data_IF_283969027432
#
_entry.id   IF_283969027432
#
_cell.length_a   1.000
_cell.length_b   1.000
_cell.length_c   1.000
_cell.angle_alpha   90.00
_cell.angle_beta   90.00
_cell.angle_gamma   90.00
#
_symmetry.space_group_name_H-M   'P 1'
#
loop_
_entity.id
_entity.type
_entity.pdbx_description
1 polymer ?
#
# COMPACT_ATOMS: atom_id res chain seq x y z
N UNK A 1 2.75 4.15 -16.15
CA UNK A 1 2.53 5.19 -14.84
C UNK A 1 3.66 5.44 -14.11
N UNK A 2 4.21 6.72 -13.90
CA UNK A 2 5.09 6.63 -12.93
C UNK A 2 4.93 6.36 -11.20
N UNK A 3 5.66 6.76 -10.66
CA UNK A 3 5.61 5.69 -9.24
C UNK A 3 6.61 6.52 -8.23
N UNK A 4 6.66 6.85 -7.21
CA UNK A 4 7.95 6.83 -6.42
C UNK A 4 8.84 6.23 -6.12
N UNK A 5 10.19 6.59 -6.72
CA UNK A 5 11.78 5.83 -6.89
C UNK A 5 12.45 6.10 -6.01
N UNK A 6 11.69 6.94 -4.78
CA UNK A 6 13.22 7.55 -3.65
C UNK A 6 13.32 6.21 -2.76
N UNK A 7 14.65 6.18 -1.96
CA UNK A 7 14.89 5.38 -1.36
C UNK A 7 14.07 4.78 0.06
N UNK A 8 13.44 4.03 0.13
CA UNK A 8 12.05 3.23 0.71
C UNK A 8 12.48 3.60 2.14
N UNK A 9 13.55 3.10 2.80
CA UNK A 9 14.04 2.94 4.26
C UNK A 9 14.67 4.94 4.56
N UNK A 10 14.65 5.48 3.79
CA UNK A 10 14.40 7.03 4.00
C UNK A 10 13.08 7.49 4.34
N UNK A 11 12.21 7.15 3.44
CA UNK A 11 11.10 7.45 3.87
C UNK A 11 10.17 6.78 5.00
N UNK A 12 10.58 5.86 5.47
CA UNK A 12 10.21 5.23 6.66
C UNK A 12 10.81 6.30 7.93
N UNK A 13 12.15 6.13 7.94
CA UNK A 13 12.69 7.49 8.71
C UNK A 13 12.50 8.98 8.87
N UNK A 14 11.62 9.22 7.48
CA UNK A 14 11.11 10.74 7.35
C UNK A 14 9.81 10.52 8.12
N UNK A 15 8.90 9.46 8.22
CA UNK A 15 8.18 9.93 9.15
C UNK A 15 7.77 9.07 10.58
N UNK A 16 9.04 8.63 10.69
CA UNK A 16 9.33 7.80 12.39
C UNK A 16 8.78 6.86 12.23
N UNK A 17 8.18 6.28 11.44
CA UNK A 17 7.74 5.01 11.62
C UNK A 17 7.96 3.65 10.86
N UNK A 18 7.68 2.49 10.89
CA UNK A 18 7.78 1.60 9.70
C UNK A 18 6.56 1.52 9.15
N UNK A 19 6.90 1.94 7.74
CA UNK A 19 5.36 1.87 6.55
C UNK A 19 6.05 0.29 5.50
N UNK A 20 6.69 -0.52 6.39
CA UNK A 20 6.65 -2.12 5.83
C UNK A 20 7.30 -1.89 4.28
N UNK A 21 7.69 -1.48 3.84
CA UNK A 21 7.73 -1.16 2.52
C UNK A 21 8.98 -1.77 1.41
N UNK A 22 9.84 -2.59 2.03
CA UNK A 22 10.82 -3.72 1.51
C UNK A 22 10.46 -5.10 2.10
N UNK A 23 9.20 -5.06 2.77
CA UNK A 23 8.97 -7.01 2.71
C UNK A 23 9.55 -7.42 3.91
N UNK A 24 10.03 -8.46 4.37
CA UNK A 24 10.99 -9.23 5.19
C UNK A 24 11.82 -8.36 5.53
N UNK A 25 12.67 -7.72 5.16
CA UNK A 25 13.76 -6.68 5.72
C UNK A 25 13.14 -6.03 6.70
N UNK A 26 11.82 -5.45 6.88
CA UNK A 26 10.74 -4.48 7.85
C UNK A 26 10.60 -5.26 9.21
N UNK A 27 10.53 -6.50 8.85
CA UNK A 27 10.60 -7.32 10.22
C UNK A 27 11.81 -7.75 11.19
N UNK A 28 12.77 -7.48 10.25
CA UNK A 28 14.15 -8.02 11.32
C UNK A 28 14.64 -6.84 11.61
N UNK A 29 16.06 -6.76 12.27
CA UNK A 29 16.63 -5.72 13.16
C UNK A 29 17.38 -5.41 12.07
N UNK A 30 17.55 -5.98 10.93
CA UNK A 30 18.20 -4.88 9.31
C UNK A 30 17.27 -4.01 9.01
N UNK A 31 16.18 -3.45 9.94
CA UNK A 31 15.79 -1.85 9.58
C UNK A 31 16.04 -0.93 9.84
N UNK A 32 15.91 -0.13 8.84
CA UNK A 32 16.84 1.40 8.95
C UNK A 32 15.83 2.05 10.08
N UNK A 33 14.40 1.83 10.67
CA UNK A 33 14.31 2.54 11.36
C UNK A 33 14.49 2.22 12.99
N UNK A 34 14.98 1.12 13.27
CA UNK A 34 15.21 0.70 14.45
C UNK A 34 17.00 0.77 14.87
N UNK A 35 17.55 1.03 13.51
CA UNK A 35 19.35 0.99 13.95
C UNK A 35 19.11 2.52 13.70
N UNK A 36 18.50 3.98 13.30
CA UNK A 36 18.24 5.15 13.09
C UNK A 36 17.26 5.58 13.12
N UNK A 37 16.57 5.84 14.11
CA UNK A 37 15.65 6.14 14.87
C UNK A 37 15.23 7.97 14.36
N UNK A 38 16.03 8.67 13.67
CA UNK A 38 15.74 9.64 13.23
C UNK A 38 15.69 10.24 11.69
N UNK A 39 15.46 11.34 11.07
CA UNK A 39 15.15 11.70 10.08
C UNK A 39 16.47 11.47 9.08
N UNK A 40 16.02 11.64 8.09
CA UNK A 40 17.43 11.11 7.17
C UNK A 40 17.92 12.39 6.91
N UNK A 41 19.37 12.68 6.22
CA UNK A 41 19.91 13.99 5.93
C UNK A 41 21.04 14.71 7.26
N UNK A 42 22.28 15.39 6.89
CA UNK A 42 23.01 15.88 7.97
C UNK A 42 22.14 16.56 9.23
N UNK A 43 21.41 17.13 9.14
CA UNK A 43 20.17 17.74 10.53
C UNK A 43 19.56 16.62 10.84
N UNK A 44 19.43 15.89 10.28
CA UNK A 44 17.99 14.50 10.91
C UNK A 44 18.58 14.45 12.69
N UNK A 45 19.45 14.23 12.92
CA UNK A 45 19.63 14.23 14.76
C UNK A 45 19.58 14.94 15.54
N UNK A 46 19.54 16.71 14.79
CA UNK A 46 19.26 17.51 15.36
C UNK A 46 18.05 17.66 15.57
N UNK A 47 17.13 17.06 14.39
CA UNK A 47 15.74 17.56 14.07
C UNK A 47 14.43 17.48 15.32
N UNK A 48 14.99 18.08 16.30
CA UNK A 48 13.51 17.75 17.53
C UNK A 48 12.33 18.72 17.58
N UNK A 49 12.18 19.58 15.97
CA UNK A 49 11.27 20.73 16.05
C UNK A 49 9.74 20.24 16.30
N UNK A 50 9.31 20.76 16.99
CA UNK A 50 7.64 20.02 16.73
C UNK A 50 7.03 20.50 15.96
N UNK A 51 6.40 20.03 15.44
CA UNK A 51 5.66 20.24 14.22
C UNK A 51 4.74 21.15 14.19
N UNK A 52 4.58 22.35 13.63
CA UNK A 52 3.05 22.97 13.34
C UNK A 52 1.97 21.77 12.98
N UNK A 53 0.36 22.58 13.05
CA UNK A 53 -0.58 21.77 12.76
C UNK A 53 -0.56 21.57 11.26
N UNK A 54 -0.08 22.29 10.16
CA UNK A 54 -0.35 22.00 9.36
C UNK A 54 0.72 21.19 8.86
N UNK A 55 1.80 21.51 9.42
CA UNK A 55 3.37 20.13 9.50
C UNK A 55 2.57 18.47 9.90
N UNK A 56 1.59 18.76 10.85
CA UNK A 56 1.32 17.18 10.70
C UNK A 56 0.59 16.36 10.03
N UNK A 57 -0.42 17.91 9.61
CA UNK A 57 -1.19 17.27 8.32
C UNK A 57 -0.91 16.91 7.29
N UNK A 58 0.24 17.93 7.02
CA UNK A 58 1.24 17.33 5.80
C UNK A 58 1.64 16.10 5.97
N UNK A 59 2.42 15.26 7.05
CA UNK A 59 3.33 14.94 7.79
C UNK A 59 2.11 13.19 7.06
N UNK A 60 0.96 13.36 7.83
CA UNK A 60 -0.28 12.25 7.70
C UNK A 60 -0.48 11.76 5.70
N UNK A 61 -0.43 13.17 5.26
CA UNK A 61 -0.66 12.75 3.82
C UNK A 61 0.57 11.97 3.53
N UNK A 62 1.64 12.89 3.59
CA UNK A 62 2.87 11.62 2.80
C UNK A 62 3.06 10.61 3.42
N UNK A 63 2.63 9.86 4.38
CA UNK A 63 2.77 8.87 5.31
C UNK A 63 1.71 7.91 4.58
N UNK A 64 0.51 7.86 3.96
CA UNK A 64 -0.76 7.44 3.30
C UNK A 64 0.01 7.07 2.08
N UNK A 65 0.22 8.63 1.25
CA UNK A 65 1.06 8.46 -0.25
C UNK A 65 2.48 7.08 -0.16
N UNK A 66 2.95 7.62 0.40
CA UNK A 66 4.46 6.56 0.54
C UNK A 66 3.95 5.07 1.04
N UNK A 67 2.88 5.10 1.94
CA UNK A 67 2.65 3.46 1.75
C UNK A 67 2.16 2.80 1.05
N UNK A 68 1.02 3.43 -0.08
CA UNK A 68 0.67 3.04 -1.34
C UNK A 68 1.30 3.22 -2.54
N UNK A 69 2.75 4.20 -2.12
CA UNK A 69 3.24 4.51 -3.91
C UNK A 69 2.84 5.17 -4.35
N UNK A 70 1.99 6.03 -4.02
CA UNK A 70 0.97 6.96 -5.01
C UNK A 70 1.77 8.52 -5.06
N UNK A 71 2.03 8.93 -6.34
CA UNK A 71 2.16 10.63 -6.58
C UNK A 71 1.58 11.35 -6.15
N UNK A 72 1.89 12.68 -6.02
CA UNK A 72 0.63 13.70 -5.83
C UNK A 72 -0.19 14.19 -6.42
N UNK A 73 -0.13 14.09 -7.79
CA UNK A 73 -1.42 14.35 -8.41
C UNK A 73 -2.52 13.33 -8.23
N UNK A 74 -1.95 12.30 -8.68
CA UNK A 74 -2.65 10.58 -8.43
C UNK A 74 -3.74 10.51 -7.12
N UNK A 75 -2.58 11.06 -6.13
CA UNK A 75 -3.66 11.07 -4.73
C UNK A 75 -4.60 12.15 -4.47
N UNK A 76 -3.98 13.16 -5.12
CA UNK A 76 -5.32 14.49 -5.14
C UNK A 76 -6.59 13.54 -6.13
N UNK A 77 -6.39 13.17 -6.96
CA UNK A 77 -7.02 12.60 -7.78
C UNK A 77 -8.26 11.72 -7.30
N UNK A 78 -7.09 10.54 -6.70
CA UNK A 78 -8.19 9.61 -5.43
C UNK A 78 -9.19 10.29 -4.24
N UNK A 79 -8.16 11.65 -3.89
CA UNK A 79 -9.04 12.41 -2.50
C UNK A 79 -10.29 12.78 -3.27
N UNK A 80 -10.49 13.88 -4.46
CA UNK A 80 -11.12 14.29 -5.00
C UNK A 80 -12.27 13.31 -5.49
N UNK A 81 -12.29 12.10 -5.94
CA UNK A 81 -12.97 10.82 -6.06
C UNK A 81 -13.77 10.25 -4.83
N UNK A 82 -12.77 10.34 -3.63
CA UNK A 82 -13.43 10.18 -2.22
C UNK A 82 -14.41 10.80 -1.93
N UNK A 83 -14.03 12.11 -2.34
CA UNK A 83 -14.85 13.30 -1.53
C UNK A 83 -16.53 13.49 -2.45
N UNK A 84 -16.20 13.17 -4.00
CA UNK A 84 -17.58 12.74 -4.21
C UNK A 84 -18.59 11.75 -4.03
N UNK A 85 -17.99 10.45 -2.97
CA UNK A 85 -19.26 9.72 -2.67
C UNK A 85 -19.36 9.92 -1.43
N UNK A 86 -20.32 9.57 -1.46
CA UNK A 86 -21.71 9.29 0.13
C UNK A 86 -20.69 8.37 0.82
N UNK A 87 -20.57 9.55 2.46
CA UNK A 87 -20.07 8.65 3.43
C UNK A 87 -18.86 9.79 3.85
N UNK A 88 -18.45 9.38 5.00
CA UNK A 88 -16.73 9.79 5.53
C UNK A 88 -16.10 9.91 4.28
N UNK A 89 -15.53 10.98 3.94
CA UNK A 89 -14.09 10.85 2.94
C UNK A 89 -13.38 10.62 2.94
N UNK A 90 -12.50 10.22 4.55
CA UNK A 90 -11.27 10.08 4.86
C UNK A 90 -11.52 8.02 4.32
N UNK A 91 -12.38 7.44 5.13
CA UNK A 91 -12.51 6.57 4.46
C UNK A 91 -12.73 6.01 3.11
N UNK A 92 -13.91 6.79 2.43
CA UNK A 92 -14.20 6.46 0.95
C UNK A 92 -12.18 6.51 0.38
N UNK A 93 -11.49 7.67 0.87
CA UNK A 93 -10.18 7.21 0.44
C UNK A 93 -9.47 6.28 0.78
N UNK A 94 -9.51 5.47 2.25
CA UNK A 94 -8.75 4.40 2.27
C UNK A 94 -9.14 3.45 1.18
N UNK A 95 -10.52 3.26 1.12
CA UNK A 95 -11.02 2.16 0.73
C UNK A 95 -11.03 1.99 -1.20
N UNK A 96 -10.45 3.59 -1.60
CA UNK A 96 -10.38 3.43 -2.67
C UNK A 96 -8.86 3.32 -3.14
N UNK A 97 -7.98 3.64 -1.94
CA UNK A 97 -6.39 2.61 -2.11
C UNK A 97 -6.21 1.95 -1.95
N UNK A 98 -7.11 0.87 -0.60
CA UNK A 98 -7.20 -0.34 -1.13
C UNK A 98 -7.48 -0.71 -1.75
N UNK A 99 -8.87 -0.66 -2.65
CA UNK A 99 -8.96 -1.08 -4.31
C UNK A 99 -8.33 -1.01 -5.43
N UNK A 100 -7.17 -0.68 -4.92
CA UNK A 100 -6.13 -0.59 -5.95
C UNK A 100 -5.83 -1.89 -6.46
N UNK A 101 -5.55 -2.49 -7.65
CA UNK A 101 -4.87 -3.68 -8.23
C UNK A 101 -3.74 -3.97 -7.32
N UNK A 102 -2.77 -2.93 -7.61
CA UNK A 102 -1.01 -3.21 -6.99
C UNK A 102 -0.93 -2.97 -5.79
N UNK A 103 -2.39 -3.04 -5.02
CA UNK A 103 -2.69 -3.13 -3.32
C UNK A 103 -3.06 -4.27 -3.12
N UNK A 104 -4.39 -4.50 -3.78
CA UNK A 104 -5.17 -6.05 -3.65
C UNK A 104 -4.08 -6.97 -3.81
N UNK A 105 -3.25 -6.96 -5.12
CA UNK A 105 -2.35 -8.29 -5.37
C UNK A 105 -1.16 -8.32 -4.24
N UNK A 106 -0.87 -7.39 -3.73
CA UNK A 106 0.32 -7.20 -2.41
C UNK A 106 -0.44 -7.63 -1.37
N UNK A 107 -1.93 -7.44 -1.04
CA UNK A 107 -2.70 -8.40 0.21
C UNK A 107 -3.09 -9.69 -0.08
N UNK A 108 -3.14 -10.05 -1.01
CA UNK A 108 -3.01 -11.28 -1.17
C UNK A 108 -1.73 -12.20 -1.68
N UNK A 109 -0.66 -11.55 -1.30
CA UNK A 109 0.79 -11.96 -1.22
C UNK A 109 1.59 -12.42 -3.02
N UNK A 110 0.59 -11.21 -4.08
CA UNK A 110 1.37 -11.76 -5.15
C UNK A 110 3.27 -11.35 -5.19
N UNK A 111 3.03 -10.69 -4.40
CA UNK A 111 4.46 -9.88 -3.58
C UNK A 111 5.28 -9.95 -2.35
N UNK A 112 6.21 -9.96 -1.83
CA UNK A 112 6.79 -9.85 -0.58
C UNK A 112 6.45 -8.07 -0.78
N UNK A 113 6.59 -6.97 -1.06
CA UNK A 113 5.99 -5.71 -1.05
C UNK A 113 5.07 -5.10 -2.29
N UNK A 114 4.47 -4.15 -2.30
CA UNK A 114 3.25 -3.32 -3.20
C UNK A 114 4.62 -3.00 -4.04
N UNK A 115 5.55 -2.65 -4.10
CA UNK A 115 6.36 -2.13 -5.05
C UNK A 115 6.71 -3.24 -5.84
N UNK A 116 6.81 -4.54 -5.57
CA UNK A 116 7.00 -5.93 -6.22
C UNK A 116 5.73 -6.33 -7.01
N UNK A 117 4.40 -6.18 -6.35
CA UNK A 117 3.34 -6.65 -6.24
C UNK A 117 2.71 -5.51 -7.80
N UNK A 118 3.39 -4.58 -8.02
CA UNK A 118 3.20 -3.65 -8.73
C UNK A 118 3.82 -3.93 -10.10
N UNK A 119 5.26 -4.62 -9.80
CA UNK A 119 5.73 -4.63 -10.99
C UNK A 119 4.64 -6.39 -11.98
N UNK A 120 4.46 -7.03 -10.62
CA UNK A 120 4.12 -8.29 -11.29
C UNK A 120 2.97 -8.14 -12.42
N UNK A 121 1.73 -6.91 -11.56
CA UNK A 121 0.99 -6.69 -12.45
C UNK A 121 1.15 -5.92 -13.71
N UNK A 122 2.20 -4.89 -13.50
CA UNK A 122 2.77 -4.25 -14.73
C UNK A 122 3.33 -5.49 -16.06
N UNK A 123 3.80 -6.32 -15.35
CA UNK A 123 4.48 -7.08 -16.46
C UNK A 123 3.35 -8.47 -16.90
N UNK A 124 2.28 -8.14 -17.04
CA UNK A 124 1.38 -8.84 -16.98
C UNK A 124 1.02 -9.83 -16.20
N UNK A 125 1.14 -10.15 -15.03
CA UNK A 125 1.42 -11.16 -14.34
C UNK A 125 0.17 -11.65 -13.74
N UNK A 126 -0.88 -10.85 -13.79
CA UNK A 126 -2.56 -10.95 -13.37
C UNK A 126 -3.13 -11.19 -14.53
N UNK A 127 -4.49 -11.78 -14.07
CA UNK A 127 -5.62 -11.87 -14.51
C UNK A 127 -6.98 -11.17 -13.72
N UNK A 128 -7.75 -10.69 -13.86
CA UNK A 128 -8.85 -10.05 -13.27
C UNK A 128 -10.33 -11.02 -13.88
N UNK A 129 -10.58 -11.64 -13.87
CA UNK A 129 -12.29 -12.62 -14.57
C UNK A 129 -11.43 -12.86 -15.70
N UNK A 130 -10.29 -13.67 -15.70
CA UNK A 130 -9.53 -14.42 -16.96
C UNK A 130 -9.33 -13.89 -17.89
N UNK A 131 -9.18 -12.53 -17.73
CA UNK A 131 -8.32 -10.90 -18.75
C UNK A 131 -7.40 -10.81 -17.98
N UNK A 132 -5.97 -10.32 -18.91
CA UNK A 132 -4.97 -10.05 -18.50
C UNK A 132 -5.03 -8.15 -18.27
N UNK A 133 -4.88 -7.83 -17.07
CA UNK A 133 -4.90 -6.91 -16.64
C UNK A 133 -3.28 -6.08 -16.05
N UNK A 134 -2.88 -4.63 -17.01
CA UNK A 134 -1.20 -4.70 -16.61
C UNK A 134 -1.63 -3.08 -15.56
N UNK A 135 -2.70 -2.72 -15.53
CA UNK A 135 -2.67 -1.35 -15.05
C UNK A 135 -2.70 -1.33 -13.28
N UNK A 136 -1.93 -0.97 -12.82
CA UNK A 136 -1.81 -0.73 -11.30
C UNK A 136 -2.78 -0.01 -10.40
N UNK A 137 -3.43 1.10 -10.81
CA UNK A 137 -4.38 1.74 -10.34
C UNK A 137 -5.74 1.24 -10.81
N UNK A 138 -6.01 -0.12 -11.51
CA UNK A 138 -7.36 -0.29 -11.77
C UNK A 138 -7.83 -0.85 -10.70
N UNK A 139 -9.44 -0.06 -10.29
CA UNK A 139 -9.77 -0.39 -9.43
C UNK A 139 -10.64 -1.73 -9.16
N UNK A 140 -10.59 -2.65 -8.37
CA UNK A 140 -11.23 -4.01 -8.45
C UNK A 140 -12.63 -4.01 -7.42
N UNK A 141 -13.44 -4.43 -7.76
CA UNK A 141 -14.84 -4.23 -7.22
C UNK A 141 -14.72 -5.44 -6.54
N UNK A 142 -15.73 -5.73 -5.78
CA UNK A 142 -16.62 -6.21 -4.74
C UNK A 142 -16.63 -8.07 -5.58
N UNK A 143 -16.18 -9.33 -6.13
CA UNK A 143 -16.69 -10.55 -6.48
C UNK A 143 -15.87 -10.51 -7.05
N UNK A 144 -14.58 -9.37 -7.82
CA UNK A 144 -13.53 -9.53 -8.75
C UNK A 144 -12.89 -10.66 -8.56
N UNK A 145 -12.45 -11.97 -9.22
CA UNK A 145 -11.85 -13.27 -9.00
C UNK A 145 -9.82 -12.29 -9.91
N UNK A 146 -9.16 -12.57 -8.78
CA UNK A 146 -7.60 -12.00 -9.30
C UNK A 146 -6.49 -13.10 -9.29
N UNK A 147 -6.03 -13.66 -10.58
CA UNK A 147 -5.60 -14.96 -10.20
C UNK A 147 -3.99 -14.31 -11.16
N UNK A 148 -2.99 -15.11 -10.65
CA UNK A 148 -1.53 -15.47 -10.94
C UNK A 148 -1.24 -15.85 -12.01
N UNK A 149 -0.90 -15.36 -13.48
CA UNK A 149 -0.51 -16.56 -15.12
C UNK A 149 0.74 -17.27 -14.19
N UNK A 150 0.50 -18.97 -14.75
CA UNK A 150 0.84 -19.97 -14.10
C UNK A 150 2.32 -19.48 -14.49
N UNK A 151 3.27 -18.95 -15.21
CA UNK A 151 4.25 -18.47 -15.73
C UNK A 151 4.76 -17.35 -14.69
N UNK A 152 4.26 -16.94 -13.92
CA UNK A 152 4.03 -16.10 -12.62
C UNK A 152 4.04 -16.30 -11.48
N UNK A 153 3.27 -17.50 -11.23
CA UNK A 153 3.06 -18.22 -10.00
C UNK A 153 4.29 -18.96 -10.01
N UNK A 154 5.02 -19.63 -11.16
CA UNK A 154 5.96 -20.54 -11.10
C UNK A 154 7.23 -20.25 -10.55
N UNK A 155 7.44 -18.85 -10.48
CA UNK A 155 8.97 -17.98 -10.18
C UNK A 155 8.67 -18.52 -8.74
N UNK A 156 10.48 -18.32 -8.54
CA UNK A 156 10.21 -18.56 -6.69
C UNK A 156 10.28 -17.34 -6.52
N UNK A 157 10.50 -16.43 -6.36
CA UNK A 157 10.14 -15.25 -5.69
C UNK A 157 8.41 -14.94 -5.59
N UNK A 158 7.83 -15.44 -6.56
CA UNK A 158 6.68 -15.48 -6.04
C UNK A 158 5.86 -16.68 -5.47
N UNK A 159 6.45 -17.99 -5.37
CA UNK A 159 6.27 -18.39 -4.39
C UNK A 159 6.67 -18.09 -3.08
N UNK A 160 7.69 -17.80 -2.48
CA UNK A 160 8.02 -17.80 -1.56
C UNK A 160 7.40 -16.31 -1.02
N UNK A 161 6.94 -15.31 -1.79
CA UNK A 161 5.53 -14.40 -1.84
C UNK A 161 4.82 -14.98 -0.63
N UNK A 162 3.72 -15.96 -1.24
CA UNK A 162 2.83 -16.54 -0.92
C UNK A 162 2.70 -17.28 -0.07
N UNK A 163 4.29 -17.89 0.10
CA UNK A 163 4.35 -18.26 1.60
C UNK A 163 4.48 -17.71 2.89
N UNK A 164 5.17 -16.54 3.14
CA UNK A 164 5.46 -15.44 3.60
C UNK A 164 4.05 -14.69 3.69
N UNK A 165 3.07 -14.68 2.64
CA UNK A 165 1.77 -14.08 2.90
C UNK A 165 0.79 -15.31 4.46
N UNK A 166 0.83 -16.29 3.67
CA UNK A 166 0.13 -17.52 4.23
C UNK A 166 0.76 -17.71 5.54
N UNK A 167 1.90 -17.35 6.10
CA UNK A 167 2.30 -17.64 7.51
C UNK A 167 1.99 -16.18 8.04
N UNK A 168 1.33 -15.03 7.71
CA UNK A 168 1.42 -13.88 7.75
C UNK A 168 -0.61 -14.06 8.30
N UNK A 169 -0.78 -14.50 7.53
CA UNK A 169 -2.54 -14.47 7.23
C UNK A 169 -3.00 -13.32 6.25
N UNK A 170 -4.82 -13.88 6.01
CA UNK A 170 -4.72 -12.96 4.68
C UNK A 170 -5.93 -12.21 5.11
N UNK A 171 -6.27 -10.37 4.58
CA UNK A 171 -6.88 -9.91 5.66
C UNK A 171 -8.59 -10.24 5.33
N UNK A 172 -9.68 -10.29 6.01
CA UNK A 172 -10.97 -10.75 6.24
C UNK A 172 -11.68 -10.75 4.93
N UNK A 173 -11.79 -9.48 4.50
CA UNK A 173 -11.98 -8.82 3.19
C UNK A 173 -11.85 -9.30 2.04
N UNK A 174 -10.44 -10.46 1.88
CA UNK A 174 -10.30 -11.28 1.10
C UNK A 174 -9.95 -12.89 1.24
N UNK A 175 -10.14 -13.50 0.07
CA UNK A 175 -10.09 -14.96 0.25
C UNK A 175 -9.09 -15.22 -0.76
N UNK A 176 -8.17 -16.14 -0.07
CA UNK A 176 -7.06 -16.20 -1.04
C UNK A 176 -6.75 -17.93 -1.17
N UNK A 177 -6.99 -18.77 -2.23
CA UNK A 177 -6.06 -19.83 -2.22
C UNK A 177 -4.57 -19.96 -3.05
N UNK A 178 -3.69 -20.09 -2.12
CA UNK A 178 -2.76 -19.96 -2.17
C UNK A 178 -1.81 -20.83 -3.19
N UNK A 179 -2.45 -22.08 -3.33
CA UNK A 179 -2.13 -23.80 -3.96
C UNK A 179 -2.19 -22.86 -5.75
N UNK A 180 -3.50 -22.47 -5.70
CA UNK A 180 -3.98 -21.84 -7.21
C UNK A 180 -3.61 -20.41 -8.16
N UNK A 181 -2.84 -19.75 -6.44
CA UNK A 181 -2.60 -18.38 -6.48
C UNK A 181 -3.86 -17.49 -7.19
N UNK A 182 -4.89 -17.25 -6.88
CA UNK A 182 -5.63 -17.17 -6.93
C UNK A 182 -6.28 -16.05 -5.85
N UNK A 183 -7.49 -15.38 -6.03
CA UNK A 183 -8.07 -14.90 -4.54
C UNK A 183 -9.53 -14.05 -4.96
N UNK A 184 -10.44 -13.83 -3.96
CA UNK A 184 -11.82 -13.06 -4.71
C UNK A 184 -11.68 -11.89 -3.38
N UNK A 185 -11.75 -10.59 -4.30
CA UNK A 185 -11.94 -9.51 -3.45
C UNK A 185 -13.47 -9.51 -3.53
N UNK A 186 -13.70 -9.76 -1.62
CA UNK A 186 -14.93 -10.10 -1.07
C UNK A 186 -15.94 -8.62 -1.11
N UNK A 187 -15.11 -7.67 -0.19
CA UNK A 187 -15.60 -6.56 0.10
C UNK A 187 -14.29 -5.27 -0.03
N UNK A 188 -14.85 -4.24 0.52
CA UNK A 188 -13.98 -3.18 0.36
C UNK A 188 -13.83 -3.51 2.44
N UNK A 189 -12.49 -3.00 2.66
CA UNK A 189 -11.81 -3.02 3.93
C UNK A 189 -12.86 -1.81 4.96
N UNK A 190 -13.57 -2.31 6.06
CA UNK A 190 -13.85 -1.48 6.83
C UNK A 190 -12.93 -0.85 7.67
N UNK A 191 -12.99 0.19 8.50
CA UNK A 191 -11.70 1.05 9.13
C UNK A 191 -11.50 0.65 9.79
N UNK A 192 -11.61 -0.42 10.86
CA UNK A 192 -11.19 -1.54 11.89
C UNK A 192 -10.30 -2.69 11.21
N UNK A 193 -10.26 -2.66 9.86
CA UNK A 193 -9.01 -3.86 9.05
C UNK A 193 -7.85 -3.41 8.81
N UNK A 194 -8.00 -1.29 8.70
CA UNK A 194 -6.92 -1.00 8.64
C UNK A 194 -5.99 -0.17 9.83
N UNK A 195 -4.57 -0.32 9.25
CA UNK A 195 -3.84 0.15 10.49
C UNK A 195 -3.90 1.30 11.35
N UNK A 196 -4.57 1.40 12.81
CA UNK A 196 -4.60 2.63 13.81
C UNK A 196 -3.71 3.62 13.33
N UNK A 197 -2.61 3.33 12.95
CA UNK A 197 -1.37 4.58 12.81
C UNK A 197 -2.11 5.33 11.64
N UNK A 198 -2.77 5.16 10.85
CA UNK A 198 -3.17 5.94 9.31
C UNK A 198 -4.28 7.50 10.52
N UNK A 199 -4.29 8.57 10.36
CA UNK A 199 -5.21 9.15 10.97
C UNK A 199 -5.51 10.13 9.43
N UNK A 200 -6.82 9.49 8.93
CA UNK A 200 -7.29 9.65 7.65
C UNK A 200 -7.88 11.25 7.87
N UNK A 201 -8.62 11.91 9.01
CA UNK A 201 -9.00 12.97 9.34
C UNK A 201 -8.24 14.21 8.70
N UNK A 202 -6.82 13.61 8.97
CA UNK A 202 -5.85 15.37 9.08
C UNK A 202 -5.70 15.42 7.75
N UNK A 203 -5.62 14.34 6.74
CA UNK A 203 -5.57 14.55 5.34
C UNK A 203 -7.13 15.48 4.76
N UNK A 204 -8.49 14.94 5.17
CA UNK A 204 -9.54 15.59 4.77
C UNK A 204 -9.05 17.13 5.41
N UNK A 205 -8.86 17.50 6.43
CA UNK A 205 -8.90 18.98 7.11
C UNK A 205 -7.43 19.67 6.54
N UNK A 206 -6.38 18.88 5.63
CA UNK A 206 -5.28 19.54 4.81
C UNK A 206 -6.08 19.62 3.51
N UNK A 207 -6.75 18.85 3.02
CA UNK A 207 -7.27 19.43 1.97
C UNK A 207 -8.41 20.22 1.69
N UNK A 208 -9.40 20.50 2.86
CA UNK A 208 -10.63 21.60 3.06
C UNK A 208 -9.96 22.89 3.55
N UNK A 209 -9.05 23.25 3.36
CA UNK A 209 -8.08 24.40 3.49
C UNK A 209 -8.08 25.22 1.80
#
# INVERSE_FOLDING_TARGET
MARNLDAKCRQCRREGEKLFLKGEKCFTDKCSVERRAYAPGQHGQKSGQRLSGYGTQLREKQKIRRIYGVLERQFRKVFADAERKKGQTGENLLKLLEGRLDTVAYRMGFGVSRAEARQVVRHNGVLINGKRVDIPSYNVRPGDVIQLLDSTRSHLRTKAALEAAESRGFPVWLEVDVKAGKGIFKSYPAREDLPPSISEGLVVELYSR
#
